data_IF_137148924888
#
_entry.id   IF_137148924888
#
_cell.length_a   1.000
_cell.length_b   1.000
_cell.length_c   1.000
_cell.angle_alpha   90.00
_cell.angle_beta   90.00
_cell.angle_gamma   90.00
#
_symmetry.space_group_name_H-M   'P 1'
#
loop_
_entity.id
_entity.type
_entity.pdbx_description
1 polymer ?
#
# COMPACT_ATOMS: atom_id res chain seq x y z
N UNK A 1 -9.36 -5.16 16.16
CA UNK A 1 -9.64 -4.94 15.21
C UNK A 1 -7.89 -3.93 14.09
N UNK A 2 -6.97 -3.67 14.62
CA UNK A 2 -5.75 -2.95 14.35
C UNK A 2 -5.54 -3.65 13.28
N UNK A 3 -4.98 -4.69 13.35
CA UNK A 3 -4.36 -6.10 12.27
C UNK A 3 -5.52 -6.39 10.93
N UNK A 4 -6.64 -6.52 11.10
CA UNK A 4 -7.30 -6.27 10.27
C UNK A 4 -7.11 -5.07 9.33
N UNK A 5 -7.36 -4.17 9.82
CA UNK A 5 -7.23 -2.95 8.91
C UNK A 5 -5.85 -2.29 8.20
N UNK A 6 -5.03 -3.51 9.08
CA UNK A 6 -3.17 -2.71 8.27
C UNK A 6 -3.49 -3.99 7.22
N UNK A 7 -4.22 -5.31 7.91
CA UNK A 7 -4.18 -6.00 6.14
C UNK A 7 -4.99 -6.11 4.64
N UNK A 8 -6.34 -5.02 5.64
CA UNK A 8 -6.89 -4.67 4.42
C UNK A 8 -6.39 -3.72 3.49
N UNK A 9 -5.69 -2.32 4.34
CA UNK A 9 -4.65 -1.12 3.77
C UNK A 9 -3.80 -2.09 2.72
N UNK A 10 -3.40 -3.05 3.28
CA UNK A 10 -1.93 -3.55 2.62
C UNK A 10 -2.68 -4.14 1.05
N UNK A 11 -3.87 -5.16 1.53
CA UNK A 11 -4.17 -5.54 -0.11
C UNK A 11 -4.85 -4.34 -0.97
N UNK A 12 -5.32 -3.42 -0.27
CA UNK A 12 -5.81 -2.27 -1.07
C UNK A 12 -4.53 -1.76 -2.02
N UNK A 13 -3.55 -1.30 -1.47
CA UNK A 13 -2.17 -0.75 -1.87
C UNK A 13 -1.88 -1.64 -2.89
N UNK A 14 -1.66 -2.83 -2.71
CA UNK A 14 -1.22 -3.81 -4.27
C UNK A 14 -2.71 -4.24 -5.02
N UNK A 15 -3.72 -3.84 -4.98
CA UNK A 15 -4.73 -4.08 -6.03
C UNK A 15 -4.36 -2.40 -6.96
N UNK A 16 -4.02 -1.36 -6.38
CA UNK A 16 -4.16 -0.41 -7.18
C UNK A 16 -2.47 -0.41 -7.52
N UNK A 17 -1.54 -0.93 -6.86
CA UNK A 17 0.09 -1.14 -7.82
C UNK A 17 -0.26 -1.72 -9.18
N UNK A 18 -0.83 -2.78 -8.77
CA UNK A 18 -1.39 -4.02 -9.91
C UNK A 18 -1.85 -2.81 -11.54
N UNK A 19 -3.15 -2.03 -10.77
CA UNK A 19 -4.04 -1.48 -11.54
C UNK A 19 -3.22 -0.33 -12.65
N UNK A 20 -2.59 0.50 -11.65
CA UNK A 20 -1.47 1.54 -12.54
C UNK A 20 -0.65 0.47 -12.98
N UNK A 21 0.02 -0.57 -12.77
CA UNK A 21 1.11 -1.25 -13.71
C UNK A 21 0.48 -1.57 -14.88
N UNK A 22 -0.98 -2.68 -14.83
CA UNK A 22 -2.23 -2.63 -16.09
C UNK A 22 -1.66 -1.37 -16.97
N UNK A 23 -2.29 -0.45 -16.31
CA UNK A 23 -2.52 1.19 -16.79
C UNK A 23 -1.24 1.72 -17.72
N UNK A 24 -0.32 1.70 -17.66
CA UNK A 24 0.97 1.98 -17.65
C UNK A 24 1.15 1.32 -18.79
N UNK A 25 1.30 0.18 -19.12
CA UNK A 25 1.37 -1.54 -20.12
C UNK A 25 0.45 -0.79 -21.17
N UNK A 26 -0.58 -0.77 -21.15
CA UNK A 26 -1.76 -0.42 -21.90
C UNK A 26 -2.09 1.10 -22.75
N UNK A 27 -1.49 1.72 -21.85
CA UNK A 27 -1.16 3.53 -22.06
C UNK A 27 0.18 3.71 -22.53
N UNK A 28 0.87 4.20 -23.19
CA UNK A 28 2.42 4.19 -23.38
C UNK A 28 2.76 5.60 -23.34
N UNK A 29 2.06 6.69 -23.23
CA UNK A 29 2.93 7.78 -22.94
C UNK A 29 2.31 8.84 -21.92
N UNK A 30 2.12 8.86 -21.15
CA UNK A 30 1.77 9.95 -19.95
C UNK A 30 1.29 9.71 -18.37
N UNK A 31 1.17 8.24 -18.23
CA UNK A 31 1.42 8.52 -16.45
C UNK A 31 2.33 8.59 -15.85
N UNK A 32 2.18 9.55 -15.14
CA UNK A 32 3.42 10.73 -14.78
C UNK A 32 3.71 9.98 -12.93
N UNK A 33 5.41 9.38 -12.67
CA UNK A 33 5.67 8.68 -11.39
C UNK A 33 5.09 9.28 -10.63
N UNK A 34 4.24 10.58 -10.16
CA UNK A 34 3.19 10.99 -9.20
C UNK A 34 2.03 10.18 -9.19
N UNK A 35 1.46 9.44 -10.11
CA UNK A 35 0.34 8.11 -9.71
C UNK A 35 0.52 7.10 -8.84
N UNK A 36 1.84 6.72 -9.09
CA UNK A 36 2.36 5.90 -7.92
C UNK A 36 2.30 6.28 -6.57
N UNK A 37 2.39 7.47 -6.18
CA UNK A 37 2.52 7.94 -4.79
C UNK A 37 1.38 7.65 -3.87
N UNK A 38 -0.09 7.65 -4.56
CA UNK A 38 -0.78 6.97 -3.80
C UNK A 38 -0.93 5.70 -2.75
N UNK A 39 -0.52 4.84 -4.50
CA UNK A 39 -0.19 3.23 -3.79
C UNK A 39 0.82 3.44 -2.46
N UNK A 40 1.99 3.80 -3.14
CA UNK A 40 3.10 3.63 -2.04
C UNK A 40 3.05 4.49 -0.58
N UNK A 41 1.92 5.51 -0.84
CA UNK A 41 1.63 6.17 0.47
C UNK A 41 0.88 5.34 1.53
N UNK A 42 -0.02 4.50 0.93
CA UNK A 42 -0.61 3.91 1.30
C UNK A 42 -0.35 2.59 1.90
N UNK A 43 1.08 1.82 1.34
CA UNK A 43 1.85 1.00 1.51
C UNK A 43 2.45 1.23 3.03
N UNK A 44 3.44 2.67 2.68
CA UNK A 44 3.77 2.94 3.82
C UNK A 44 2.97 3.24 5.27
N UNK A 45 1.28 3.71 5.10
CA UNK A 45 0.84 3.47 6.44
C UNK A 45 0.43 2.28 6.58
N UNK A 46 0.18 1.48 5.40
CA UNK A 46 -0.04 0.23 6.68
C UNK A 46 1.23 -1.06 6.82
N UNK A 47 2.83 -0.51 6.78
CA UNK A 47 3.77 -0.83 6.91
C UNK A 47 3.98 -0.20 8.15
N UNK A 48 3.45 0.96 8.67
CA UNK A 48 3.68 1.60 10.43
C UNK A 48 2.90 1.33 11.14
N UNK A 49 1.32 0.58 10.87
CA UNK A 49 0.44 0.00 11.26
C UNK A 49 0.91 -1.37 11.63
N UNK A 50 1.86 -2.40 11.05
CA UNK A 50 2.36 -3.68 11.19
C UNK A 50 3.49 -3.33 12.39
N UNK A 51 4.17 -2.55 12.06
CA UNK A 51 5.43 -2.29 13.14
C UNK A 51 4.87 -1.92 14.02
N UNK A 52 4.14 -1.02 14.22
CA UNK A 52 3.47 -0.49 15.68
C UNK A 52 3.20 -1.50 16.06
N UNK A 53 1.83 -2.12 15.53
CA UNK A 53 1.21 -3.82 15.88
C UNK A 53 2.31 -4.52 16.52
N UNK A 54 3.31 -5.14 15.92
CA UNK A 54 4.58 -6.02 15.97
C UNK A 54 5.46 -5.32 17.67
N UNK A 55 5.60 -4.23 17.62
CA UNK A 55 6.39 -3.42 18.56
C UNK A 55 5.82 -3.61 20.27
N UNK A 56 4.10 -3.48 19.83
CA UNK A 56 3.28 -3.76 21.04
C UNK A 56 3.00 -4.83 21.31
N UNK A 57 3.37 -6.13 20.45
CA UNK A 57 3.16 -7.62 20.96
C UNK A 57 4.59 -7.67 21.52
N UNK A 58 5.74 -6.90 21.53
CA UNK A 58 7.03 -7.37 22.01
C UNK A 58 7.28 -6.72 23.12
N UNK A 59 6.31 -6.27 24.03
CA UNK A 59 6.17 -5.30 25.24
C UNK A 59 5.33 -6.11 26.54
N UNK A 60 4.88 -7.56 25.72
CA UNK A 60 4.25 -8.32 26.58
C UNK A 60 4.83 -9.52 27.01
#
# INVERSE_FOLDING_TARGET
>A
MKLLTGTLALSVSFILFIYLYGLKVDSSIKYNATFYTFPALLFFIALFCFVSLMVNNNKD
#
